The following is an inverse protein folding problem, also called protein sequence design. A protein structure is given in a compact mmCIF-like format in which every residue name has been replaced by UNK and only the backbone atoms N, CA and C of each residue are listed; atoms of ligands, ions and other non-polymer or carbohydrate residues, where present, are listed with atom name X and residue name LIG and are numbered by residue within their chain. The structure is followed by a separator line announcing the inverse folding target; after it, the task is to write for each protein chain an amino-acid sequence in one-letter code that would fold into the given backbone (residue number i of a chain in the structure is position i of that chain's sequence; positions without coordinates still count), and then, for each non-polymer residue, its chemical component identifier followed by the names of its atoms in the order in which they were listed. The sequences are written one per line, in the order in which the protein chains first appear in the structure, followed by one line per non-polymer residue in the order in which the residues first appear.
data_IF_885598924016
#
_entry.id   IF_885598924016
#
_cell.length_a   1.000
_cell.length_b   1.000
_cell.length_c   1.000
_cell.angle_alpha   90.00
_cell.angle_beta   90.00
_cell.angle_gamma   90.00
#
_symmetry.space_group_name_H-M   'P 1'
#
loop_
_entity.id
_entity.type
_entity.pdbx_description
1 polymer ?
#
# COMPACT_ATOMS: atom_id res chain seq x y z
N UNK A 1 28.26 -46.68 6.74
CA UNK A 1 27.81 -45.23 7.10
C UNK A 1 26.33 -44.81 6.42
N UNK A 2 25.47 -44.72 7.34
CA UNK A 2 24.19 -44.51 7.49
C UNK A 2 24.50 -42.87 8.26
N UNK A 3 23.78 -42.15 7.32
CA UNK A 3 23.61 -40.55 7.60
C UNK A 3 21.79 -40.47 8.01
N UNK A 4 22.15 -39.80 8.93
CA UNK A 4 20.43 -39.82 9.51
C UNK A 4 19.61 -39.35 8.49
N UNK A 5 18.38 -39.52 7.86
CA UNK A 5 17.42 -38.56 7.27
C UNK A 5 16.91 -37.11 8.10
N UNK A 6 17.55 -36.26 8.01
CA UNK A 6 17.47 -34.55 8.17
C UNK A 6 15.74 -34.80 8.40
N UNK A 7 14.77 -34.83 9.20
CA UNK A 7 13.70 -34.70 9.07
C UNK A 7 13.13 -33.17 8.42
N UNK A 8 11.68 -33.18 7.80
CA UNK A 8 11.34 -32.01 6.77
C UNK A 8 11.03 -31.22 7.85
N UNK A 9 11.49 -30.79 9.57
CA UNK A 9 10.38 -30.17 10.35
C UNK A 9 11.60 -28.26 10.02
N UNK A 10 12.75 -28.61 9.29
CA UNK A 10 13.48 -26.96 8.82
C UNK A 10 12.45 -26.10 7.91
N UNK A 11 11.73 -26.67 7.37
CA UNK A 11 10.80 -26.15 6.29
C UNK A 11 9.35 -25.32 6.84
N UNK A 12 9.28 -26.17 7.56
CA UNK A 12 7.40 -25.34 8.40
C UNK A 12 8.49 -24.20 9.16
N UNK A 13 9.64 -24.39 10.34
CA UNK A 13 10.04 -23.27 10.81
C UNK A 13 10.17 -22.28 9.89
N UNK A 14 11.08 -22.70 8.93
CA UNK A 14 11.55 -21.05 7.78
C UNK A 14 9.64 -20.61 7.37
N UNK A 15 9.35 -21.46 6.75
CA UNK A 15 8.20 -20.85 6.01
C UNK A 15 6.79 -20.03 7.40
N UNK A 16 7.10 -20.81 8.81
CA UNK A 16 6.37 -19.93 10.10
C UNK A 16 7.10 -18.55 10.15
N UNK A 17 8.70 -18.66 10.58
CA UNK A 17 9.55 -17.19 10.44
C UNK A 17 9.40 -16.09 9.01
N UNK A 18 9.31 -16.64 7.56
CA UNK A 18 8.68 -15.98 6.75
C UNK A 18 7.37 -15.13 6.76
N UNK A 19 6.34 -15.95 7.41
CA UNK A 19 4.51 -15.52 7.08
C UNK A 19 4.79 -14.83 8.79
N UNK A 20 5.58 -14.90 9.81
CA UNK A 20 5.72 -13.85 10.94
C UNK A 20 6.48 -12.46 10.76
N UNK A 21 7.78 -12.64 9.91
CA UNK A 21 8.16 -11.49 9.41
C UNK A 21 7.97 -11.08 8.04
N UNK A 22 6.96 -11.57 7.34
CA UNK A 22 5.84 -10.74 6.13
C UNK A 22 5.19 -9.84 6.93
N UNK A 23 4.16 -10.52 8.12
CA UNK A 23 3.47 -9.27 8.78
C UNK A 23 4.36 -8.30 9.35
N UNK A 24 5.43 -8.09 9.76
CA UNK A 24 5.97 -7.03 10.13
C UNK A 24 6.76 -6.12 9.56
N UNK A 25 7.10 -6.87 8.40
CA UNK A 25 7.60 -6.11 7.13
C UNK A 25 6.68 -5.20 6.43
N UNK A 26 5.44 -5.51 6.42
CA UNK A 26 4.05 -4.80 5.54
C UNK A 26 4.00 -3.77 6.72
N UNK A 27 3.87 -4.02 7.85
CA UNK A 27 3.30 -3.27 8.58
C UNK A 27 4.53 -1.72 9.24
N UNK A 28 5.59 -2.23 9.03
CA UNK A 28 6.49 -1.10 8.70
C UNK A 28 6.69 -0.11 7.57
N UNK A 29 6.31 -0.66 6.35
CA UNK A 29 6.00 0.28 5.28
C UNK A 29 4.88 0.95 5.73
N UNK A 30 3.64 0.50 6.00
CA UNK A 30 2.43 1.61 6.40
C UNK A 30 2.76 2.14 7.81
N UNK A 31 3.49 2.16 8.52
CA UNK A 31 4.18 3.29 9.61
C UNK A 31 4.74 3.97 9.16
N UNK A 32 5.95 3.39 8.16
CA UNK A 32 6.85 4.84 8.11
C UNK A 32 5.60 5.50 6.85
N UNK A 33 4.69 5.40 5.87
CA UNK A 33 4.80 6.36 4.95
C UNK A 33 3.43 6.76 5.40
N UNK A 34 2.59 6.38 6.65
CA UNK A 34 1.88 6.70 7.08
C UNK A 34 2.55 8.16 8.71
N UNK A 35 3.81 7.80 9.00
CA UNK A 35 4.01 8.92 9.88
C UNK A 35 4.60 9.66 9.72
N UNK A 36 5.34 9.85 7.86
CA UNK A 36 6.07 11.05 7.24
C UNK A 36 4.96 12.00 6.59
N UNK A 37 3.70 11.16 6.07
CA UNK A 37 3.03 12.08 5.62
C UNK A 37 1.82 12.85 6.52
N UNK A 38 1.61 12.12 8.02
CA UNK A 38 0.70 12.46 9.05
C UNK A 38 1.90 14.07 9.57
N UNK A 39 3.25 13.68 9.33
CA UNK A 39 3.94 14.94 9.75
C UNK A 39 3.18 16.05 9.05
N UNK A 40 3.61 15.71 7.35
CA UNK A 40 3.54 16.77 6.33
C UNK A 40 1.62 17.22 6.56
N UNK A 41 0.85 16.53 7.26
CA UNK A 41 -0.63 17.33 7.18
C UNK A 41 -0.73 17.70 8.43
N UNK A 42 -0.17 17.13 10.04
CA UNK A 42 -0.72 18.13 11.17
C UNK A 42 0.15 18.52 11.42
N UNK A 43 1.23 18.79 11.25
CA UNK A 43 2.57 19.50 12.09
C UNK A 43 3.08 20.73 10.64
N UNK A 44 3.20 20.21 9.65
CA UNK A 44 3.66 20.82 8.77
C UNK A 44 2.76 21.97 7.81
N UNK A 45 1.53 21.34 7.50
CA UNK A 45 0.12 21.55 7.02
C UNK A 45 1.09 21.92 5.45
N UNK A 46 1.63 20.99 4.86
CA UNK A 46 2.13 21.09 3.02
C UNK A 46 1.57 20.33 2.45
N UNK A 47 0.55 19.61 2.85
CA UNK A 47 -0.08 18.71 2.50
C UNK A 47 -1.71 18.71 2.52
N UNK A 48 -2.56 18.38 1.84
CA UNK A 48 -4.21 18.95 2.18
C UNK A 48 -4.65 17.42 2.90
N UNK A 49 -4.23 16.32 2.42
CA UNK A 49 -4.94 15.19 2.12
C UNK A 49 -4.32 14.51 3.72
N UNK A 50 -4.88 13.83 4.25
CA UNK A 50 -4.70 13.03 5.69
C UNK A 50 -4.53 11.75 5.55
N UNK A 51 -3.84 11.37 6.44
CA UNK A 51 -3.29 9.51 5.87
C UNK A 51 -4.33 8.95 6.75
N UNK A 52 -4.53 7.71 6.43
CA UNK A 52 -5.33 7.17 7.30
C UNK A 52 -4.73 5.51 7.10
N UNK A 53 -4.39 5.11 7.97
CA UNK A 53 -3.83 3.49 7.83
C UNK A 53 -4.99 3.02 8.32
N UNK A 54 -4.48 1.51 7.31
CA UNK A 54 -6.23 0.46 7.17
C UNK A 54 -7.68 1.04 7.48
N UNK A 55 -8.06 1.65 6.99
CA UNK A 55 -9.57 2.56 7.12
C UNK A 55 -10.27 1.86 5.43
N UNK A 56 -11.61 1.96 6.07
CA UNK A 56 -12.62 1.70 5.18
C UNK A 56 -12.52 3.17 4.25
N UNK A 57 -12.92 2.88 2.73
CA UNK A 57 -13.15 3.97 1.85
C UNK A 57 -14.57 4.84 2.06
N UNK A 58 -15.26 3.74 2.71
CA UNK A 58 -16.80 4.48 2.99
C UNK A 58 -17.16 3.79 4.05
N UNK A 59 -17.60 4.64 5.11
CA UNK A 59 -17.70 4.04 6.43
C UNK A 59 -19.25 3.81 6.80
N UNK A 60 -20.05 4.27 5.53
CA UNK A 60 -21.49 4.36 6.05
C UNK A 60 -22.15 2.69 5.12
N UNK A 61 -20.54 1.80 4.13
CA UNK A 61 -21.15 0.31 4.29
C UNK A 61 -19.92 -0.37 4.39
N UNK A 62 -20.38 -1.58 4.25
CA UNK A 62 -19.30 -2.18 3.66
C UNK A 62 -18.20 -2.24 2.78
N UNK A 63 -17.67 -1.36 2.87
CA UNK A 63 -16.60 -1.00 1.62
C UNK A 63 -14.85 -1.43 2.11
N UNK A 64 -13.76 -1.31 0.86
CA UNK A 64 -13.10 -1.98 0.97
C UNK A 64 -11.73 -1.24 2.07
N UNK A 65 -10.80 -1.87 2.36
CA UNK A 65 -10.09 -1.11 3.36
C UNK A 65 -8.39 -1.65 2.71
N UNK A 66 -8.22 0.22 1.92
CA UNK A 66 -6.42 -0.15 1.50
C UNK A 66 -5.55 0.33 3.19
N UNK A 67 -4.38 -0.25 2.63
CA UNK A 67 -3.14 -0.29 3.65
C UNK A 67 -3.38 1.02 4.15
N UNK A 68 -2.90 2.06 3.65
CA UNK A 68 -3.03 3.22 3.71
C UNK A 68 -4.20 4.42 2.53
N UNK A 69 -4.88 5.18 2.74
CA UNK A 69 -5.52 6.14 2.07
C UNK A 69 -5.31 7.51 2.68
N UNK A 70 -5.44 8.46 1.43
CA UNK A 70 -5.51 9.79 1.84
C UNK A 70 -6.95 10.43 1.65
N UNK A 71 -6.83 10.94 2.41
CA UNK A 71 -8.93 11.50 2.99
C UNK A 71 -8.97 13.09 2.71
N UNK A 72 -9.46 13.69 1.46
CA UNK A 72 -9.65 14.53 1.42
C UNK A 72 -11.17 15.48 2.60
N UNK A 73 -10.44 16.09 3.17
CA UNK A 73 -11.69 16.55 4.51
C UNK A 73 -13.04 17.47 4.27
N UNK A 74 -12.57 17.84 2.99
CA UNK A 74 -13.63 19.27 2.13
C UNK A 74 -14.66 18.41 1.14
N UNK A 75 -14.23 17.51 0.60
CA UNK A 75 -14.54 16.63 -0.91
C UNK A 75 -15.35 15.29 0.16
N UNK A 76 -14.71 15.04 1.57
CA UNK A 76 -14.79 13.88 2.07
C UNK A 76 -14.62 12.70 1.25
N UNK A 77 -13.54 12.46 -0.23
CA UNK A 77 -12.96 11.91 -0.73
C UNK A 77 -12.14 10.77 -0.24
N UNK A 78 -11.30 9.98 -0.90
CA UNK A 78 -10.27 9.40 -0.80
C UNK A 78 -9.47 9.36 -2.02
N UNK A 79 -8.71 10.48 -2.54
CA UNK A 79 -8.36 10.82 -3.74
C UNK A 79 -7.16 9.62 -3.83
N UNK A 80 -6.25 9.25 -3.22
CA UNK A 80 -4.87 8.52 -2.79
C UNK A 80 -5.05 7.14 -1.91
N UNK A 81 -4.99 6.10 -2.97
CA UNK A 81 -4.69 4.84 -2.00
C UNK A 81 -3.50 4.43 -2.00
N UNK A 82 -2.78 3.29 -1.22
CA UNK A 82 -1.85 2.28 -1.03
C UNK A 82 -1.96 1.26 -0.66
N UNK A 83 -1.75 0.19 -1.42
CA UNK A 83 -1.40 -1.46 -1.08
C UNK A 83 0.03 -1.31 -0.86
N UNK A 84 0.16 -2.07 0.15
CA UNK A 84 1.46 -3.08 0.82
C UNK A 84 1.79 -4.36 0.33
N UNK A 85 2.30 -4.98 -0.33
CA UNK A 85 2.35 -6.53 -0.90
C UNK A 85 3.96 -7.38 -0.51
N UNK A 86 4.03 -8.69 -0.48
CA UNK A 86 5.05 -9.11 -1.17
C UNK A 86 4.68 -9.67 -2.22
N UNK A 87 5.60 -10.60 -2.75
CA UNK A 87 5.63 -10.99 -4.34
C UNK A 87 4.39 -11.56 -4.75
N UNK A 88 3.52 -12.97 -3.73
CA UNK A 88 2.81 -13.36 -3.73
C UNK A 88 1.40 -12.46 -3.57
N UNK A 89 1.35 -11.52 -3.21
CA UNK A 89 -0.13 -10.46 -2.96
C UNK A 89 0.11 -9.56 -4.23
N UNK A 90 0.96 -9.09 -5.06
CA UNK A 90 1.09 -8.39 -5.69
C UNK A 90 0.07 -8.12 -7.03
N UNK A 91 -0.06 -9.90 -8.02
CA UNK A 91 -1.04 -9.57 -9.32
C UNK A 91 -2.33 -9.31 -8.45
N UNK A 92 -2.83 -9.51 -6.78
CA UNK A 92 -3.96 -9.44 -6.67
C UNK A 92 -4.15 -8.18 -6.34
N UNK A 93 -3.42 -7.34 -5.58
CA UNK A 93 -3.22 -5.72 -5.04
C UNK A 93 -3.70 -5.05 -6.12
N UNK A 94 -2.40 -5.37 -7.58
CA UNK A 94 -2.70 -4.23 -8.55
C UNK A 94 -3.89 -4.54 -9.19
N UNK A 95 -4.70 -5.80 -9.23
CA UNK A 95 -6.26 -5.97 -9.61
C UNK A 95 -7.27 -5.14 -8.88
N UNK A 96 -6.80 -5.13 -7.86
CA UNK A 96 -7.61 -4.13 -6.74
C UNK A 96 -7.69 -3.13 -6.59
N UNK A 97 -6.58 -2.33 -6.68
CA UNK A 97 -6.03 -0.80 -7.39
C UNK A 97 -6.99 -0.58 -8.44
N UNK A 98 -6.34 -1.13 -9.70
CA UNK A 98 -7.10 -0.72 -11.18
C UNK A 98 -8.73 -0.82 -10.78
N UNK A 99 -9.40 -1.77 -10.06
CA UNK A 99 -11.08 -1.59 -9.68
C UNK A 99 -11.38 -0.75 -8.82
N UNK A 100 -10.65 -0.13 -8.46
CA UNK A 100 -11.32 0.53 -7.19
C UNK A 100 -10.64 1.80 -7.92
N UNK A 101 -9.70 2.49 -8.45
CA UNK A 101 -9.96 3.47 -9.19
C UNK A 101 -11.01 3.68 -10.34
N UNK A 102 -10.98 2.27 -11.14
CA UNK A 102 -12.17 2.95 -12.40
C UNK A 102 -13.27 2.25 -12.12
N UNK A 103 -13.61 1.47 -11.48
CA UNK A 103 -15.12 1.00 -11.14
C UNK A 103 -15.81 1.54 -9.94
N UNK A 104 -15.72 1.70 -8.72
CA UNK A 104 -16.16 1.82 -7.42
C UNK A 104 -16.00 2.97 -7.01
N UNK A 105 -16.00 4.47 -8.16
CA UNK A 105 -16.41 5.65 -7.36
C UNK A 105 -16.03 6.25 -6.13
N UNK A 106 -15.52 5.99 -5.23
CA UNK A 106 -15.01 5.79 -3.67
C UNK A 106 -14.14 7.48 -4.54
N UNK A 107 -14.39 8.31 -5.73
CA UNK A 107 -13.51 9.50 -5.79
C UNK A 107 -11.69 9.18 -5.81
N UNK A 108 -11.26 8.05 -6.31
CA UNK A 108 -10.11 7.50 -6.40
C UNK A 108 -9.51 8.09 -7.57
N UNK A 109 -8.34 8.79 -7.57
CA UNK A 109 -7.42 8.88 -8.46
C UNK A 109 -6.17 8.47 -8.51
N UNK A 110 -5.20 8.11 -7.49
CA UNK A 110 -4.20 7.68 -7.80
C UNK A 110 -4.59 6.39 -6.91
N UNK A 111 -4.01 5.22 -7.34
CA UNK A 111 -3.97 3.91 -6.91
C UNK A 111 -2.28 3.49 -6.66
N UNK A 112 -1.62 2.94 -5.22
CA UNK A 112 -0.34 2.77 -5.70
C UNK A 112 -0.19 0.90 -5.05
N UNK A 113 0.65 0.17 -5.51
CA UNK A 113 1.06 -1.20 -5.03
C UNK A 113 2.52 -0.56 -5.08
N UNK A 114 2.89 -1.37 -3.78
CA UNK A 114 4.64 -1.27 -3.64
C UNK A 114 4.58 -3.02 -2.57
N UNK A 115 5.97 -3.49 -3.48
CA UNK A 115 6.00 -4.73 -3.07
C UNK A 115 7.12 -4.66 -2.27
N UNK A 116 6.98 -4.86 -1.24
CA UNK A 116 7.91 -4.67 -0.17
C UNK A 116 9.53 -5.51 -0.35
N UNK A 117 9.00 -6.73 -0.77
CA UNK A 117 10.19 -7.72 -0.51
C UNK A 117 11.18 -7.13 -2.44
N UNK A 118 10.25 -6.96 -3.51
CA UNK A 118 11.53 -6.27 -4.82
C UNK A 118 11.32 -4.65 -4.32
N UNK A 119 10.96 -3.93 -3.39
CA UNK A 119 10.99 -2.64 -3.50
C UNK A 119 10.69 -1.67 -4.60
N UNK A 120 9.62 -2.34 -5.10
CA UNK A 120 9.20 -1.86 -6.40
C UNK A 120 7.52 -1.23 -6.73
N UNK A 121 7.70 0.01 -6.78
CA UNK A 121 5.98 0.76 -6.95
C UNK A 121 5.57 0.76 -8.14
N UNK A 122 4.48 0.49 -8.13
CA UNK A 122 3.34 0.16 -9.27
C UNK A 122 2.38 1.31 -9.19
N UNK A 123 1.89 2.41 -10.27
CA UNK A 123 0.93 3.28 -10.13
C UNK A 123 -0.17 3.14 -10.86
N UNK A 124 -1.36 3.58 -10.38
CA UNK A 124 -2.35 3.17 -11.42
C UNK A 124 -3.01 4.77 -11.37
N UNK A 125 -3.16 5.29 -12.66
CA UNK A 125 -3.94 6.07 -11.95
C UNK A 125 -5.10 6.35 -13.55
N UNK A 126 -6.33 7.59 -13.09
CA UNK A 126 -7.77 7.24 -12.92
C UNK A 126 -7.11 8.28 -14.66
N UNK A 127 -8.08 7.09 -15.61
CA UNK A 127 -8.01 7.89 -16.89
C UNK A 127 -6.60 7.62 -17.48
N UNK A 128 -5.90 7.31 -17.37
CA UNK A 128 -4.35 7.00 -17.53
C UNK A 128 -4.31 6.00 -17.81
N UNK A 129 -4.33 5.02 -16.71
CA UNK A 129 -3.83 3.42 -16.50
C UNK A 129 -2.42 3.49 -15.61
N UNK A 130 -1.55 2.52 -16.16
CA UNK A 130 -0.47 1.97 -15.31
C UNK A 130 0.17 2.67 -15.54
N UNK A 131 0.91 3.56 -15.10
CA UNK A 131 2.10 4.65 -15.62
C UNK A 131 3.52 3.87 -15.03
N UNK A 132 4.13 4.44 -16.11
CA UNK A 132 5.92 3.02 -16.41
C UNK A 132 6.93 4.24 -15.41
N UNK A 133 6.55 5.49 -15.39
CA UNK A 133 7.95 6.55 -15.57
C UNK A 133 7.76 6.88 -14.00
N UNK A 134 8.07 6.58 -13.07
CA UNK A 134 8.37 7.07 -12.07
C UNK A 134 7.15 6.73 -10.96
N UNK A 135 6.99 5.58 -10.56
CA UNK A 135 5.41 4.49 -10.67
C UNK A 135 5.05 5.10 -9.16
N UNK A 136 6.20 5.79 -8.48
CA UNK A 136 6.03 6.08 -6.46
C UNK A 136 5.56 7.89 -6.30
N UNK A 137 5.76 8.43 -7.96
CA UNK A 137 5.62 10.24 -7.45
C UNK A 137 3.90 10.16 -7.82
N UNK A 138 3.51 11.05 -6.61
CA UNK A 138 2.08 11.60 -6.47
C UNK A 138 2.03 12.79 -7.14
N UNK A 139 0.94 12.99 -8.22
CA UNK A 139 1.05 14.21 -8.45
C UNK A 139 -0.03 15.23 -8.03
N UNK A 140 -0.76 14.49 -7.39
CA UNK A 140 -1.80 15.31 -6.06
C UNK A 140 -1.46 15.77 -5.31
N UNK A 141 -0.41 15.08 -4.69
CA UNK A 141 0.65 15.35 -3.51
C UNK A 141 2.14 16.72 -4.47
N UNK A 142 2.25 16.15 -5.23
CA UNK A 142 3.75 16.89 -5.58
C UNK A 142 4.91 16.05 -5.05
N UNK A 143 5.09 14.88 -4.77
CA UNK A 143 5.90 14.06 -4.18
C UNK A 143 5.82 12.64 -4.38
N UNK A 144 7.62 12.52 -4.25
CA UNK A 144 7.66 10.93 -4.39
C UNK A 144 7.57 9.74 -2.90
N UNK A 145 6.64 8.97 -2.96
CA UNK A 145 6.22 8.18 -1.83
C UNK A 145 7.41 7.35 -1.43
N UNK A 146 8.54 7.06 -2.48
CA UNK A 146 9.66 6.08 -1.85
C UNK A 146 10.40 7.22 -1.04
N UNK A 147 10.75 8.25 -0.96
CA UNK A 147 11.22 9.40 -0.34
C UNK A 147 10.78 9.04 1.35
N UNK A 148 9.80 7.93 1.58
CA UNK A 148 9.72 8.01 3.01
C UNK A 148 9.91 6.59 3.54
N UNK A 149 10.37 5.80 2.84
CA UNK A 149 11.11 4.12 3.02
C UNK A 149 12.26 3.58 3.46
#
# INVERSE_FOLDING_TARGET
MNYPNVPSDYAFVREEEMAVYGLKDHQRVISKLNTHLGLLYYVEGTITLEPFPETMLDESKASPVPDLLLYDNETAESPIIVEVCNQEGLKKDLKKVMQLVDEDNYGIVEGYVYNYKSQQWHQYHKGIGWVLDEPSFSQLLQLDLHSFL
#
